data_IF_851008647047
#
_entry.id   IF_851008647047
#
_cell.length_a   1.000
_cell.length_b   1.000
_cell.length_c   1.000
_cell.angle_alpha   90.00
_cell.angle_beta   90.00
_cell.angle_gamma   90.00
#
_symmetry.space_group_name_H-M   'P 1'
#
loop_
_entity.id
_entity.type
_entity.pdbx_description
1 polymer ?
#
# COMPACT_ATOMS: atom_id res chain seq x y z
N UNK A 1 2.99 5.55 -17.32
CA UNK A 1 4.26 6.09 -16.64
C UNK A 1 4.35 5.06 -15.49
N UNK A 2 5.82 4.71 -15.16
CA UNK A 2 6.08 4.38 -13.66
C UNK A 2 6.14 5.23 -12.63
N UNK A 3 5.63 4.99 -11.48
CA UNK A 3 5.22 5.96 -10.38
C UNK A 3 5.79 4.76 -8.91
N UNK A 4 6.61 5.29 -8.67
CA UNK A 4 6.90 4.63 -6.67
C UNK A 4 6.59 5.35 -5.90
N UNK A 5 5.44 4.76 -4.98
CA UNK A 5 5.05 5.12 -3.91
C UNK A 5 5.19 4.48 -2.71
N UNK A 6 5.75 5.01 -1.83
CA UNK A 6 6.15 5.13 -0.70
C UNK A 6 5.61 5.69 0.41
N UNK A 7 5.77 5.23 1.98
CA UNK A 7 4.70 5.73 2.78
C UNK A 7 6.09 6.57 3.58
N UNK A 8 5.38 7.72 4.64
CA UNK A 8 5.92 7.90 5.77
C UNK A 8 6.76 6.64 6.85
N UNK A 9 7.52 7.18 7.37
CA UNK A 9 7.55 6.21 8.53
C UNK A 9 6.22 5.94 9.38
N UNK A 10 6.34 4.56 10.00
CA UNK A 10 5.07 3.98 9.91
C UNK A 10 5.48 2.88 11.12
N UNK A 11 4.82 3.09 12.67
CA UNK A 11 5.38 1.72 13.63
C UNK A 11 4.51 0.73 13.21
N UNK A 12 4.12 0.61 12.32
CA UNK A 12 3.71 -0.96 11.97
C UNK A 12 4.19 -1.54 11.03
N UNK A 13 5.51 -0.96 10.22
CA UNK A 13 6.30 -1.40 9.41
C UNK A 13 7.44 -1.97 9.63
N UNK A 14 8.29 -2.90 9.36
CA UNK A 14 9.92 -3.45 9.63
C UNK A 14 10.60 -2.58 9.49
N UNK A 15 10.38 -2.13 8.42
CA UNK A 15 11.63 -1.21 7.39
C UNK A 15 10.62 -0.53 6.37
N UNK A 16 11.29 0.29 5.76
CA UNK A 16 10.79 0.78 4.35
C UNK A 16 9.78 0.16 3.21
N UNK A 17 9.13 0.35 3.03
CA UNK A 17 8.04 -0.13 1.94
C UNK A 17 7.33 0.63 1.02
N UNK A 18 7.96 0.45 -0.26
CA UNK A 18 7.71 1.03 -1.38
C UNK A 18 7.23 0.12 -2.76
N UNK A 19 6.27 0.66 -3.58
CA UNK A 19 5.54 -0.30 -4.26
C UNK A 19 6.15 0.78 -5.67
N UNK A 20 5.62 -0.11 -6.55
CA UNK A 20 6.10 -0.06 -8.20
C UNK A 20 4.85 0.01 -9.09
N UNK A 21 4.14 0.94 -9.57
CA UNK A 21 3.23 0.30 -10.28
C UNK A 21 3.07 1.51 -11.90
N UNK A 22 2.33 1.36 -12.34
CA UNK A 22 2.27 1.75 -14.05
C UNK A 22 0.70 2.94 -13.48
N UNK A 23 1.13 3.68 -13.65
CA UNK A 23 -0.03 4.90 -13.51
C UNK A 23 -0.63 5.54 -14.90
N UNK A 24 -1.95 4.53 -14.66
CA UNK A 24 -2.09 5.24 -16.04
C UNK A 24 -3.28 6.31 -16.00
N UNK A 25 -3.46 7.00 -14.88
CA UNK A 25 -4.69 8.35 -14.99
C UNK A 25 -3.81 8.99 -15.53
N UNK A 26 -5.29 10.40 -16.09
CA UNK A 26 -4.66 12.02 -16.96
C UNK A 26 -3.96 11.91 -16.57
N UNK A 27 -3.33 12.41 -14.78
CA UNK A 27 -2.78 13.57 -14.08
C UNK A 27 -2.20 12.77 -13.08
N UNK A 28 -1.14 13.78 -12.63
CA UNK A 28 -0.28 12.93 -11.29
C UNK A 28 -1.16 13.86 -9.97
N UNK A 29 -0.99 12.94 -9.30
CA UNK A 29 -1.50 13.58 -7.91
C UNK A 29 -0.89 14.65 -7.42
N UNK A 30 -1.07 15.65 -6.45
CA UNK A 30 -0.78 17.10 -5.78
C UNK A 30 -0.64 16.45 -4.71
N UNK A 31 0.45 17.01 -3.95
CA UNK A 31 0.19 17.22 -2.26
C UNK A 31 -1.08 18.09 -2.09
N UNK A 32 -1.80 16.93 -0.70
CA UNK A 32 -2.77 17.16 -0.72
C UNK A 32 -4.21 15.91 -1.21
N UNK A 33 -3.56 15.52 -2.23
CA UNK A 33 -4.62 14.49 -2.77
C UNK A 33 -5.09 13.30 -2.05
N UNK A 34 -5.86 12.43 -1.82
CA UNK A 34 -6.12 11.53 -1.64
C UNK A 34 -5.78 10.31 -2.19
N UNK A 35 -5.04 9.07 -2.30
CA UNK A 35 -5.02 7.72 -2.76
C UNK A 35 -5.72 6.77 -2.33
N UNK A 36 -6.87 6.30 -2.94
CA UNK A 36 -7.37 5.02 -2.61
C UNK A 36 -6.96 3.94 -2.38
N UNK A 37 -6.63 2.95 -1.27
CA UNK A 37 -6.10 1.64 -1.46
C UNK A 37 -6.36 1.03 -2.22
N UNK A 38 -7.88 1.07 -3.21
CA UNK A 38 -7.82 0.24 -4.62
C UNK A 38 -6.93 0.46 -5.30
N UNK A 39 -6.52 1.90 -5.44
CA UNK A 39 -5.38 2.08 -6.06
C UNK A 39 -4.34 1.16 -6.39
N UNK A 40 -3.54 1.03 -5.23
CA UNK A 40 -2.41 0.73 -5.00
C UNK A 40 -2.75 -1.11 -5.08
N UNK A 41 -3.96 -1.59 -4.76
CA UNK A 41 -4.26 -3.21 -4.83
C UNK A 41 -3.42 -3.72 -6.23
N UNK A 42 -3.71 -3.05 -6.70
CA UNK A 42 -3.56 -3.88 -8.09
C UNK A 42 -2.38 -4.03 -8.62
N UNK A 43 -0.64 -3.33 -7.66
CA UNK A 43 0.29 -3.16 -7.70
C UNK A 43 1.35 -4.37 -6.77
N UNK A 44 0.53 -4.76 -5.49
CA UNK A 44 0.82 -5.75 -4.69
C UNK A 44 -0.07 -7.07 -4.51
N UNK A 45 0.88 -8.00 -3.83
CA UNK A 45 -0.23 -9.09 -3.00
C UNK A 45 0.00 -8.57 -1.86
N UNK A 46 -1.26 -9.17 -1.28
CA UNK A 46 -1.67 -9.48 -0.04
C UNK A 46 -0.16 -9.54 1.02
N UNK A 47 0.36 -11.05 0.22
CA UNK A 47 1.47 -11.60 1.20
C UNK A 47 2.58 -10.88 1.20
N UNK A 48 2.97 -9.58 0.43
CA UNK A 48 3.88 -8.61 0.46
C UNK A 48 3.98 -7.88 1.49
N UNK A 49 2.53 -7.27 1.61
CA UNK A 49 2.31 -6.43 2.63
C UNK A 49 2.55 -7.24 4.13
N UNK A 50 1.58 -8.00 4.22
CA UNK A 50 1.85 -9.06 5.59
C UNK A 50 3.42 -9.05 5.77
N UNK A 51 4.28 -9.75 4.36
CA UNK A 51 5.68 -9.65 5.49
C UNK A 51 6.51 -8.63 5.30
N UNK A 52 6.36 -7.01 5.35
CA UNK A 52 6.60 -5.94 5.84
C UNK A 52 6.02 -5.58 7.03
N UNK A 53 5.03 -5.96 8.13
CA UNK A 53 4.42 -5.76 8.89
C UNK A 53 5.27 -6.14 10.49
N UNK A 54 5.15 -5.82 11.30
CA UNK A 54 5.40 -6.29 12.53
C UNK A 54 4.86 -7.48 12.96
N UNK A 55 5.12 -8.21 13.97
CA UNK A 55 4.73 -9.41 14.32
C UNK A 55 3.55 -9.57 14.84
N UNK A 56 3.40 -8.17 15.77
CA UNK A 56 1.64 -7.64 16.45
C UNK A 56 0.86 -7.85 15.55
N UNK A 57 1.16 -7.05 14.17
CA UNK A 57 -0.06 -6.41 13.27
C UNK A 57 0.02 -7.69 12.52
N UNK A 58 0.71 -8.69 12.50
CA UNK A 58 1.10 -9.92 11.48
C UNK A 58 -0.18 -10.75 12.11
N UNK A 59 -0.02 -10.60 13.31
CA UNK A 59 -0.50 -12.06 14.28
C UNK A 59 -2.46 -11.20 13.82
N UNK A 60 -2.54 -9.62 14.09
CA UNK A 60 -3.57 -9.11 13.72
C UNK A 60 -4.17 -9.69 12.55
N UNK A 61 -3.75 -9.65 11.48
CA UNK A 61 -3.88 -10.11 10.19
C UNK A 61 -4.54 -11.76 9.73
N UNK A 62 -4.05 -12.06 10.73
CA UNK A 62 -4.03 -13.46 10.55
C UNK A 62 -5.46 -13.83 11.56
N UNK A 63 -5.97 -13.36 12.43
CA UNK A 63 -6.76 -12.92 13.54
C UNK A 63 -8.60 -12.53 12.50
N UNK A 64 -7.97 -11.41 11.84
CA UNK A 64 -9.19 -11.43 11.02
C UNK A 64 -9.49 -11.76 9.88
N UNK A 65 -8.66 -12.41 9.12
CA UNK A 65 -8.54 -13.49 7.98
C UNK A 65 -9.11 -14.40 8.52
N UNK A 66 -8.98 -15.06 9.57
CA UNK A 66 -9.95 -16.38 10.12
C UNK A 66 -11.33 -16.10 10.87
N UNK A 67 -11.36 -15.32 11.49
CA UNK A 67 -12.58 -14.37 11.91
C UNK A 67 -13.53 -14.34 10.32
N UNK A 68 -13.25 -13.66 9.25
CA UNK A 68 -14.17 -13.41 8.09
C UNK A 68 -14.05 -15.02 7.27
N UNK A 69 -13.62 -15.77 7.42
CA UNK A 69 -13.50 -17.00 7.28
C UNK A 69 -14.51 -17.65 7.71
N UNK A 70 -14.59 -17.41 9.15
CA UNK A 70 -15.22 -18.28 10.15
C UNK A 70 -16.71 -17.56 9.58
N UNK A 71 -17.00 -16.44 9.27
CA UNK A 71 -18.47 -15.55 9.14
C UNK A 71 -18.91 -15.89 7.39
N UNK A 72 -18.04 -16.68 6.96
CA UNK A 72 -17.97 -17.14 5.38
C UNK A 72 -17.26 -16.57 4.34
N UNK A 73 -17.10 -15.81 4.65
CA UNK A 73 -15.60 -15.46 3.95
C UNK A 73 -14.83 -16.00 3.17
N UNK A 74 -14.93 -16.32 1.99
CA UNK A 74 -13.39 -16.91 0.76
C UNK A 74 -12.26 -16.25 1.00
N UNK A 75 -11.39 -17.24 1.17
CA UNK A 75 -9.97 -16.83 2.20
C UNK A 75 -9.29 -15.40 1.41
N UNK A 76 -9.34 -15.58 0.01
CA UNK A 76 -8.74 -14.83 -0.73
C UNK A 76 -9.16 -13.16 -0.75
N UNK A 77 -10.87 -13.51 -0.45
CA UNK A 77 -11.92 -12.16 -0.15
C UNK A 77 -11.07 -11.59 0.90
N UNK A 78 -10.92 -12.33 2.31
CA UNK A 78 -10.23 -11.59 3.67
C UNK A 78 -8.51 -10.88 3.32
N UNK A 79 -8.08 -12.23 2.38
CA UNK A 79 -6.74 -11.35 2.53
C UNK A 79 -6.93 -9.99 1.73
N UNK A 80 -7.37 -10.22 0.56
CA UNK A 80 -7.85 -8.95 -0.26
C UNK A 80 -8.82 -7.46 0.85
N UNK A 81 -9.57 -7.77 1.77
CA UNK A 81 -9.81 -6.92 2.52
C UNK A 81 -8.47 -6.22 3.38
N UNK A 82 -7.92 -7.55 4.47
CA UNK A 82 -7.05 -7.19 4.56
C UNK A 82 -6.15 -6.09 3.82
N UNK A 83 -5.41 -6.21 2.79
CA UNK A 83 -4.75 -5.70 2.41
C UNK A 83 -5.35 -4.35 1.77
N UNK A 84 -6.49 -4.47 1.82
CA UNK A 84 -7.35 -2.28 1.74
C UNK A 84 -6.73 -2.17 3.01
N UNK A 85 -7.79 -2.89 4.10
CA UNK A 85 -7.73 -2.27 5.34
C UNK A 85 -6.15 -1.41 5.68
N UNK A 86 -4.77 -2.90 5.53
CA UNK A 86 -3.89 -2.09 6.25
C UNK A 86 -2.70 -1.09 4.90
N UNK A 87 -3.13 -0.82 3.65
CA UNK A 87 -2.81 -0.32 3.28
C UNK A 87 -3.35 1.47 2.91
N UNK A 88 -4.81 1.36 3.64
CA UNK A 88 -5.45 2.67 4.55
C UNK A 88 -4.71 3.22 5.58
N UNK A 89 -4.28 2.06 6.72
CA UNK A 89 -3.68 2.21 7.88
C UNK A 89 -1.98 3.06 7.66
N UNK A 90 -1.52 2.40 6.43
CA UNK A 90 0.04 3.38 6.27
C UNK A 90 -0.04 4.38 5.63
N UNK A 91 -1.37 4.88 5.25
CA UNK A 91 -1.76 5.90 4.61
C UNK A 91 -1.92 6.19 3.24
N UNK A 92 -2.81 7.36 2.75
CA UNK A 92 -3.82 7.87 1.90
C UNK A 92 -3.48 9.14 1.41
N UNK A 93 -2.94 9.33 2.27
CA UNK A 93 -2.76 11.55 1.43
C UNK A 93 -1.21 11.95 0.71
N UNK A 94 -1.45 12.30 -0.21
CA UNK A 94 0.21 12.47 -0.92
C UNK A 94 0.80 13.70 -0.19
N UNK A 95 2.19 13.15 0.98
CA UNK A 95 2.53 14.36 1.32
C UNK A 95 3.98 15.01 0.14
N UNK A 96 4.10 14.46 -0.73
CA UNK A 96 5.34 14.56 -1.38
C UNK A 96 4.99 13.94 -2.68
N UNK A 97 5.37 14.59 -3.77
CA UNK A 97 5.32 14.20 -5.49
C UNK A 97 7.17 15.08 -6.04
N UNK A 98 7.62 13.87 -6.60
CA UNK A 98 9.03 14.05 -6.48
C UNK A 98 9.44 13.50 -7.76
N UNK A 99 10.33 13.94 -8.98
CA UNK A 99 10.72 13.67 -10.46
C UNK A 99 11.96 13.23 -9.55
N UNK A 100 12.33 11.85 -10.23
CA UNK A 100 13.68 10.91 -9.88
C UNK A 100 14.11 10.06 -11.27
N UNK A 101 14.96 9.85 -11.60
CA UNK A 101 15.90 8.61 -12.21
C UNK A 101 16.27 7.83 -11.88
N UNK A 102 15.69 6.56 -11.95
CA UNK A 102 16.09 5.43 -11.80
C UNK A 102 16.81 4.40 -13.08
N UNK A 103 17.72 3.70 -13.00
CA UNK A 103 18.56 2.94 -14.16
C UNK A 103 18.24 3.93 -15.65
N UNK A 104 18.68 4.86 -15.61
CA UNK A 104 18.86 5.93 -16.60
C UNK A 104 17.19 6.23 -17.17
N UNK A 105 16.06 5.87 -16.07
CA UNK A 105 14.82 6.13 -16.59
C UNK A 105 14.21 7.10 -15.89
N UNK A 106 13.32 8.17 -16.27
CA UNK A 106 12.44 8.80 -15.34
C UNK A 106 11.44 8.60 -14.60
N UNK A 107 10.94 7.94 -13.67
CA UNK A 107 10.03 7.91 -12.52
C UNK A 107 9.63 8.97 -11.35
N UNK A 108 8.20 8.78 -11.41
CA UNK A 108 7.64 10.02 -9.88
C UNK A 108 7.96 8.90 -8.69
N UNK A 109 8.13 9.68 -7.54
CA UNK A 109 8.14 9.45 -6.52
C UNK A 109 7.15 9.80 -5.64
N UNK A 110 6.28 9.09 -5.52
CA UNK A 110 4.92 10.05 -4.38
C UNK A 110 5.11 9.15 -2.84
N UNK A 111 5.24 10.22 -2.21
CA UNK A 111 5.20 9.49 -0.81
C UNK A 111 3.71 10.07 0.04
N UNK A 112 3.29 8.80 0.68
CA UNK A 112 1.92 8.84 1.45
C UNK A 112 1.87 8.68 2.87
N UNK A 113 0.92 9.73 3.28
CA UNK A 113 0.65 9.94 4.79
C UNK A 113 -0.44 9.65 5.38
N UNK A 114 -0.69 9.65 6.87
CA UNK A 114 -1.89 8.47 7.52
C UNK A 114 -2.70 10.16 7.24
#
# INVERSE_FOLDING_TARGET
>A
MIVHISFEPNHILTDVFTLEGDWTFPCLPRVGDEISPAVLMDWISPMELYDSLIEEEKRTWVEWVAEDVEYGAVEEEAQQENLRIWLGNLGSTVSEVCWSKYDGQYCVLITLKR
#
